data_IF_615103945686
#
_entry.id   IF_615103945686
#
_cell.length_a   1.000
_cell.length_b   1.000
_cell.length_c   1.000
_cell.angle_alpha   90.00
_cell.angle_beta   90.00
_cell.angle_gamma   90.00
#
_symmetry.space_group_name_H-M   'P 1'
#
loop_
_entity.id
_entity.type
_entity.pdbx_description
1 polymer ?
#
# COMPACT_ATOMS: atom_id res chain seq x y z
N UNK A 1 5.16 0.01 -4.79
CA UNK A 1 5.15 -0.33 -3.08
C UNK A 1 6.11 0.85 -2.57
N UNK A 2 6.18 2.08 -3.07
CA UNK A 2 6.85 3.00 -2.26
C UNK A 2 8.65 2.95 -2.53
N UNK A 3 8.89 2.43 -3.46
CA UNK A 3 10.32 1.95 -3.27
C UNK A 3 11.53 3.36 -3.08
N UNK A 4 11.00 4.36 -3.88
CA UNK A 4 11.65 5.16 -4.01
C UNK A 4 11.61 6.15 -2.35
N UNK A 5 10.25 5.93 -1.68
CA UNK A 5 10.26 6.87 -0.48
C UNK A 5 10.74 5.75 0.52
N UNK A 6 11.21 4.41 0.61
CA UNK A 6 11.53 3.32 1.37
C UNK A 6 13.01 3.61 1.58
N UNK A 7 13.69 3.56 0.35
CA UNK A 7 15.17 4.23 0.05
C UNK A 7 15.36 5.47 0.99
N UNK A 8 14.36 6.61 0.35
CA UNK A 8 14.79 7.97 1.13
C UNK A 8 15.01 7.21 3.05
N UNK A 9 14.13 7.16 3.70
CA UNK A 9 13.64 6.42 4.84
C UNK A 9 14.66 6.05 5.28
N UNK A 10 15.10 4.89 4.20
CA UNK A 10 16.77 4.21 4.68
C UNK A 10 17.28 4.82 5.00
N UNK A 11 18.00 5.86 4.15
CA UNK A 11 19.10 7.08 3.65
C UNK A 11 19.02 7.75 5.03
N UNK A 12 17.82 8.50 5.60
CA UNK A 12 17.53 9.08 6.49
C UNK A 12 17.94 8.34 7.83
N UNK A 13 17.46 6.91 8.01
CA UNK A 13 17.96 6.29 9.26
C UNK A 13 19.64 6.12 9.16
N UNK A 14 19.92 5.65 8.10
CA UNK A 14 21.61 5.50 8.00
C UNK A 14 21.91 6.54 8.80
N UNK A 15 21.71 7.88 8.54
CA UNK A 15 22.32 9.15 8.64
C UNK A 15 22.69 9.54 10.02
N UNK A 16 21.38 9.33 10.62
CA UNK A 16 20.56 9.57 11.63
C UNK A 16 21.31 8.54 12.69
N UNK A 17 21.62 6.74 12.59
CA UNK A 17 22.28 6.13 13.02
C UNK A 17 23.70 6.74 13.29
N UNK A 18 24.73 7.00 12.34
CA UNK A 18 25.53 7.27 12.08
C UNK A 18 25.89 8.83 12.67
N UNK A 19 24.83 9.22 13.52
CA UNK A 19 25.06 11.06 14.11
C UNK A 19 25.90 11.76 12.99
N UNK A 20 25.69 11.66 11.80
CA UNK A 20 26.16 12.63 10.95
C UNK A 20 25.42 13.95 10.74
N UNK A 21 23.77 13.92 11.57
CA UNK A 21 22.88 14.65 11.44
C UNK A 21 22.33 14.64 12.94
N UNK A 22 22.11 15.55 13.57
CA UNK A 22 21.18 15.83 14.66
C UNK A 22 19.66 16.39 14.48
N UNK A 23 18.88 15.73 14.30
CA UNK A 23 17.51 16.46 13.91
C UNK A 23 16.27 16.03 15.11
N UNK A 24 15.65 17.35 15.54
CA UNK A 24 14.24 16.82 16.05
C UNK A 24 13.46 16.46 15.60
N UNK A 25 12.29 15.82 16.31
CA UNK A 25 11.06 15.77 15.74
C UNK A 25 10.49 16.31 14.46
N UNK A 26 10.41 17.44 14.74
CA UNK A 26 9.18 18.60 14.05
C UNK A 26 10.29 18.68 12.46
N UNK A 27 11.65 18.63 12.66
CA UNK A 27 12.51 18.98 11.59
C UNK A 27 12.84 17.53 11.13
N UNK A 28 12.93 16.65 11.30
CA UNK A 28 12.59 14.84 10.55
C UNK A 28 11.13 14.94 9.93
N UNK A 29 9.93 15.38 10.80
CA UNK A 29 8.96 15.32 9.89
C UNK A 29 8.92 16.30 8.52
N UNK A 30 9.48 17.75 8.72
CA UNK A 30 9.83 18.81 7.70
C UNK A 30 10.29 18.36 6.46
N UNK A 31 11.26 17.63 6.95
CA UNK A 31 12.58 17.16 5.56
C UNK A 31 11.96 16.01 5.23
N UNK A 32 11.05 15.36 5.87
CA UNK A 32 10.52 13.88 5.07
C UNK A 32 9.52 14.24 4.28
N UNK A 33 8.64 15.48 4.30
CA UNK A 33 7.29 15.89 3.99
C UNK A 33 7.83 16.54 2.52
N UNK A 34 9.24 17.18 2.55
CA UNK A 34 9.96 17.94 1.52
C UNK A 34 10.36 16.85 0.41
N UNK A 35 10.89 16.03 0.67
CA UNK A 35 11.27 14.61 -0.23
C UNK A 35 10.06 13.79 -0.37
N UNK A 36 9.04 13.70 0.37
CA UNK A 36 7.90 12.85 -0.52
C UNK A 36 7.09 12.45 0.71
N UNK A 37 5.53 12.29 0.77
CA UNK A 37 4.65 11.88 1.26
C UNK A 37 4.78 10.46 2.05
N UNK A 38 5.31 10.05 1.53
CA UNK A 38 5.29 8.52 2.20
C UNK A 38 6.69 8.50 2.95
N UNK A 39 7.89 9.01 3.01
CA UNK A 39 8.74 8.97 3.41
C UNK A 39 8.73 8.75 4.84
N UNK A 40 7.75 9.37 5.74
CA UNK A 40 7.73 9.51 7.02
C UNK A 40 7.35 7.90 7.36
N UNK A 41 6.25 7.32 6.46
CA UNK A 41 5.76 6.41 6.72
C UNK A 41 6.97 5.17 7.05
N UNK A 42 8.39 5.20 6.04
CA UNK A 42 8.89 3.80 6.29
C UNK A 42 10.27 4.44 7.31
N UNK A 43 10.38 5.25 8.54
CA UNK A 43 10.85 6.03 9.13
C UNK A 43 10.62 4.44 9.90
N UNK A 44 9.45 4.05 10.74
CA UNK A 44 9.31 3.16 11.56
C UNK A 44 8.25 2.14 10.76
N UNK A 45 8.62 0.28 11.02
CA UNK A 45 7.98 -0.47 10.58
C UNK A 45 6.19 -0.35 11.43
N UNK A 46 5.57 0.44 11.88
CA UNK A 46 4.59 0.31 12.54
C UNK A 46 3.26 0.77 11.36
N UNK A 47 2.13 -0.05 12.13
CA UNK A 47 0.50 0.23 11.32
C UNK A 47 0.74 1.74 11.13
N UNK A 48 0.43 2.35 10.50
CA UNK A 48 0.13 4.12 9.93
C UNK A 48 -1.16 4.24 9.36
N UNK A 49 -1.90 5.23 9.70
CA UNK A 49 -3.06 6.16 8.77
C UNK A 49 -2.19 7.67 7.95
N UNK A 50 -2.29 7.56 7.28
CA UNK A 50 -1.70 9.18 6.64
C UNK A 50 -2.91 9.65 6.38
N UNK A 51 -3.20 10.98 6.72
CA UNK A 51 -4.33 11.43 6.70
C UNK A 51 -3.81 12.91 5.47
N UNK A 52 -4.91 13.10 4.91
CA UNK A 52 -4.90 14.26 3.49
C UNK A 52 -4.23 15.31 4.14
N UNK A 53 -4.55 15.75 5.01
CA UNK A 53 -3.34 17.12 5.59
C UNK A 53 -1.95 16.54 5.62
N UNK A 54 -1.60 15.55 5.66
CA UNK A 54 -0.09 14.73 5.53
C UNK A 54 0.27 14.49 7.28
N UNK A 55 -0.47 14.33 8.28
CA UNK A 55 -0.60 13.88 9.14
C UNK A 55 -0.66 12.49 9.18
N UNK A 56 -0.16 11.62 10.48
CA UNK A 56 0.40 10.17 10.15
C UNK A 56 -0.29 10.23 12.07
N UNK A 57 -1.17 8.86 11.48
CA UNK A 57 -2.11 8.09 13.42
C UNK A 57 -1.18 7.12 13.03
N UNK A 58 -0.35 6.50 14.24
CA UNK A 58 0.57 5.24 14.76
C UNK A 58 -0.98 3.92 15.06
N UNK A 59 -1.14 2.97 14.55
CA UNK A 59 -2.23 2.06 14.84
C UNK A 59 -1.32 1.20 15.62
N UNK A 60 -2.00 1.09 16.82
CA UNK A 60 -1.50 -0.29 18.03
C UNK A 60 -2.17 -1.47 17.77
N UNK A 61 -2.86 -1.40 17.10
CA UNK A 61 -4.10 -2.83 17.22
C UNK A 61 -3.24 -3.22 16.07
N UNK A 62 -2.95 -4.59 16.27
CA UNK A 62 -2.53 -5.84 15.59
C UNK A 62 -3.13 -6.00 14.35
N UNK A 63 -3.61 -6.28 13.33
CA UNK A 63 -4.09 -7.39 12.53
C UNK A 63 -2.83 -7.74 11.47
N UNK A 64 -2.43 -9.19 11.26
CA UNK A 64 -2.14 -10.01 11.06
C UNK A 64 -1.92 -10.60 9.47
N UNK A 65 -1.92 -9.86 8.62
CA UNK A 65 -2.50 -10.75 7.01
C UNK A 65 -0.74 -11.02 6.69
N UNK A 66 -1.30 -12.37 5.57
CA UNK A 66 -0.31 -12.71 4.58
C UNK A 66 -0.64 -12.16 3.46
N UNK A 67 0.15 -12.14 2.41
CA UNK A 67 0.26 -11.69 1.13
C UNK A 67 0.77 -12.29 0.18
N UNK A 68 0.45 -12.40 -1.05
CA UNK A 68 1.11 -12.36 -2.27
C UNK A 68 1.26 -11.42 -3.39
N UNK A 69 2.46 -10.98 -3.67
CA UNK A 69 2.48 -9.73 -4.13
C UNK A 69 2.53 -10.37 -5.27
N UNK A 70 1.68 -9.74 -6.50
CA UNK A 70 1.71 -9.91 -8.13
C UNK A 70 1.96 -8.39 -8.53
N UNK A 71 3.51 -8.39 -9.48
CA UNK A 71 4.14 -7.60 -10.29
C UNK A 71 3.83 -8.17 -11.35
N UNK A 72 3.10 -7.12 -12.47
CA UNK A 72 3.13 -7.53 -13.86
C UNK A 72 4.44 -6.52 -14.59
N UNK A 73 5.03 -7.57 -15.73
CA UNK A 73 5.90 -7.02 -16.27
C UNK A 73 6.26 -5.29 -17.00
N UNK A 74 5.25 -4.61 -16.98
CA UNK A 74 4.95 -3.08 -16.74
C UNK A 74 4.61 -2.20 -15.66
N UNK A 75 4.86 -0.92 -16.07
CA UNK A 75 4.33 0.41 -14.90
C UNK A 75 3.14 0.82 -15.33
N UNK A 76 2.52 1.06 -14.18
CA UNK A 76 1.34 2.57 -14.64
C UNK A 76 2.15 3.59 -14.33
N UNK A 77 2.19 4.64 -14.96
CA UNK A 77 2.02 6.30 -15.20
C UNK A 77 1.41 6.85 -13.98
N UNK A 78 2.21 7.35 -12.60
CA UNK A 78 1.83 7.45 -11.72
C UNK A 78 1.28 8.82 -12.06
N UNK A 79 1.95 10.00 -12.37
CA UNK A 79 1.21 11.40 -13.15
C UNK A 79 -0.06 11.13 -13.82
N UNK A 80 -0.04 10.27 -14.76
CA UNK A 80 -1.22 9.98 -15.39
C UNK A 80 -2.41 10.02 -14.97
N UNK A 81 -2.66 8.02 -13.78
CA UNK A 81 -3.12 7.81 -13.12
C UNK A 81 -3.97 8.97 -12.17
N UNK A 82 -2.84 10.01 -11.77
CA UNK A 82 -3.63 10.91 -10.95
C UNK A 82 -4.27 12.23 -11.62
N UNK A 83 -3.66 12.04 -12.51
CA UNK A 83 -4.13 13.66 -13.59
C UNK A 83 -5.27 12.88 -14.79
N UNK A 84 -6.03 11.92 -14.48
CA UNK A 84 -7.60 10.92 -14.50
C UNK A 84 -8.13 10.74 -13.43
N UNK A 85 -8.16 11.03 -12.35
CA UNK A 85 -8.94 10.60 -10.71
C UNK A 85 -10.18 11.93 -11.30
N UNK A 86 -11.23 11.69 -11.16
CA UNK A 86 -12.07 13.05 -10.91
C UNK A 86 -12.91 12.81 -10.06
N UNK A 87 -13.22 12.16 -9.12
CA UNK A 87 -14.05 11.95 -7.83
C UNK A 87 -13.33 10.94 -6.91
N UNK A 88 -12.81 11.85 -5.61
CA UNK A 88 -12.44 9.83 -4.48
C UNK A 88 -13.62 10.19 -3.92
N UNK A 89 -13.43 8.71 -3.31
CA UNK A 89 -14.22 8.15 -2.24
C UNK A 89 -14.84 8.94 -1.12
N UNK A 90 -16.12 9.07 -0.62
CA UNK A 90 -16.34 9.74 0.22
C UNK A 90 -15.58 9.53 1.66
N UNK A 91 -15.22 10.56 2.32
CA UNK A 91 -14.33 10.13 3.52
C UNK A 91 -15.17 8.93 4.67
N UNK A 92 -14.60 8.01 4.99
CA UNK A 92 -15.14 7.03 5.81
C UNK A 92 -15.17 7.27 7.15
N UNK A 93 -14.15 8.20 7.33
CA UNK A 93 -13.98 8.28 9.00
C UNK A 93 -13.60 9.49 8.95
N UNK A 94 -14.26 10.44 9.77
CA UNK A 94 -13.93 12.01 10.16
C UNK A 94 -13.17 11.78 10.80
N UNK A 95 -12.90 10.94 12.02
CA UNK A 95 -12.04 11.18 13.58
C UNK A 95 -11.63 9.09 12.97
N UNK A 96 -10.19 8.93 13.01
CA UNK A 96 -9.74 7.38 13.25
C UNK A 96 -9.53 7.35 14.36
N UNK A 97 -10.49 6.22 15.05
CA UNK A 97 -10.58 5.32 15.87
C UNK A 97 -9.58 3.97 16.02
N UNK A 98 -8.67 3.42 17.24
CA UNK A 98 -7.91 2.59 16.98
C UNK A 98 -8.72 1.34 16.84
N UNK A 99 -10.09 1.44 17.28
CA UNK A 99 -10.58 -0.08 17.01
C UNK A 99 -11.39 0.16 15.12
N UNK A 100 -11.43 1.01 14.51
CA UNK A 100 -11.94 0.73 13.00
C UNK A 100 -10.82 -0.07 12.22
N UNK A 101 -9.23 -0.30 12.99
CA UNK A 101 -8.48 -1.03 12.52
C UNK A 101 -8.83 -2.74 12.77
N UNK A 102 -9.56 -3.42 11.96
CA UNK A 102 -9.93 -4.55 11.80
C UNK A 102 -9.73 -5.34 10.57
N UNK A 103 -10.20 -6.21 10.26
CA UNK A 103 -10.96 -6.78 8.97
C UNK A 103 -11.82 -6.49 8.24
N UNK A 104 -13.09 -6.47 9.07
CA UNK A 104 -14.18 -5.89 8.31
C UNK A 104 -14.20 -4.86 8.12
N UNK A 105 -13.42 -3.64 8.79
CA UNK A 105 -13.37 -2.24 8.31
C UNK A 105 -12.59 -2.05 6.84
N UNK A 106 -11.69 -2.81 7.07
CA UNK A 106 -9.98 -2.78 5.85
C UNK A 106 -11.11 -3.25 4.40
N UNK A 107 -11.86 -4.58 4.49
CA UNK A 107 -12.49 -4.88 3.53
C UNK A 107 -13.42 -4.09 3.06
N UNK A 108 -13.77 -2.75 3.55
CA UNK A 108 -14.55 -2.02 3.16
C UNK A 108 -13.73 -0.72 2.50
N UNK A 109 -12.33 -0.51 2.72
CA UNK A 109 -11.84 0.44 2.02
C UNK A 109 -11.14 0.03 0.53
N UNK A 110 -11.47 1.09 -0.09
CA UNK A 110 -11.16 0.88 -1.46
C UNK A 110 -9.75 1.82 -1.87
N UNK A 111 -9.16 1.56 -3.26
CA UNK A 111 -8.05 2.23 -3.78
C UNK A 111 -8.95 3.37 -4.92
N UNK A 112 -9.24 4.35 -4.98
CA UNK A 112 -9.29 5.26 -6.00
C UNK A 112 -9.20 4.99 -7.29
N UNK A 113 -7.78 4.48 -7.17
CA UNK A 113 -6.79 4.50 -8.21
C UNK A 113 -7.49 3.48 -9.22
N UNK A 114 -7.90 2.39 -8.36
CA UNK A 114 -8.20 1.55 -9.12
C UNK A 114 -9.04 1.23 -10.81
N UNK A 115 -10.22 2.16 -10.16
CA UNK A 115 -10.96 2.66 -11.05
C UNK A 115 -10.61 3.22 -12.82
N UNK A 116 -9.33 4.18 -12.40
CA UNK A 116 -8.95 4.83 -13.98
C UNK A 116 -8.06 3.79 -13.89
N UNK A 117 -6.87 2.99 -13.36
CA UNK A 117 -6.17 1.82 -14.22
C UNK A 117 -6.63 1.03 -14.73
N UNK A 118 -7.82 0.66 -14.12
CA UNK A 118 -8.69 -0.78 -14.74
C UNK A 118 -8.86 -0.20 -15.61
N UNK A 119 -9.39 0.71 -15.89
CA UNK A 119 -9.89 0.98 -17.17
C UNK A 119 -9.11 1.22 -18.43
N UNK A 120 -7.74 1.98 -18.07
CA UNK A 120 -6.48 2.16 -18.85
C UNK A 120 -5.51 0.65 -19.39
N UNK A 121 -5.84 -0.14 -18.18
CA UNK A 121 -4.84 -1.27 -18.15
C UNK A 121 -5.90 -2.78 -17.58
N UNK A 122 -6.51 -2.90 -18.53
CA UNK A 122 -7.65 -4.13 -18.39
C UNK A 122 -7.13 -5.33 -17.84
N UNK A 123 -5.66 -5.41 -18.78
CA UNK A 123 -5.31 -6.49 -18.20
C UNK A 123 -4.65 -6.77 -16.46
N UNK A 124 -5.12 -5.04 -15.51
CA UNK A 124 -4.34 -5.60 -13.98
C UNK A 124 -6.42 -6.01 -13.79
N UNK A 125 -6.84 -5.63 -14.56
CA UNK A 125 -8.67 -5.95 -13.75
C UNK A 125 -8.63 -7.60 -14.18
N UNK A 126 -8.05 -8.07 -14.69
CA UNK A 126 -8.25 -9.10 -15.57
C UNK A 126 -7.21 -10.22 -14.03
N UNK A 127 -6.16 -9.69 -13.75
CA UNK A 127 -5.14 -10.28 -12.47
C UNK A 127 -6.11 -10.06 -11.31
N UNK A 128 -6.24 -8.89 -10.84
CA UNK A 128 -7.37 -8.72 -10.06
C UNK A 128 -8.40 -9.58 -9.42
N UNK A 129 -9.30 -10.05 -10.52
CA UNK A 129 -10.51 -11.08 -10.83
C UNK A 129 -10.23 -12.39 -10.45
N UNK A 130 -8.36 -12.93 -10.89
CA UNK A 130 -8.34 -14.10 -11.03
C UNK A 130 -7.93 -14.34 -9.79
N UNK A 131 -7.11 -13.43 -8.95
CA UNK A 131 -7.00 -13.21 -7.98
C UNK A 131 -7.76 -13.42 -6.64
N UNK A 132 -8.89 -13.05 -7.11
CA UNK A 132 -9.98 -12.86 -5.97
C UNK A 132 -11.13 -14.53 -5.88
N UNK A 133 -10.32 -15.31 -7.00
CA UNK A 133 -10.86 -16.49 -7.29
C UNK A 133 -9.98 -17.96 -6.68
N UNK A 134 -9.27 -17.05 -5.40
CA UNK A 134 -8.00 -18.25 -5.29
C UNK A 134 -8.49 -18.28 -4.00
N UNK A 135 -8.31 -19.67 -3.53
CA UNK A 135 -8.86 -20.37 -2.30
C UNK A 135 -8.53 -19.28 -1.02
N UNK A 136 -9.49 -19.28 0.28
CA UNK A 136 -9.05 -18.18 1.27
C UNK A 136 -8.61 -16.99 1.25
N UNK A 137 -8.74 -16.59 -0.43
CA UNK A 137 -8.58 -14.74 -0.15
C UNK A 137 -9.31 -14.04 0.92
N UNK A 138 -8.78 -12.93 1.36
CA UNK A 138 -9.65 -12.71 2.04
C UNK A 138 -10.43 -10.84 1.01
N UNK A 139 -8.96 -10.68 0.46
CA UNK A 139 -9.43 -9.21 -0.60
C UNK A 139 -8.15 -9.17 -1.47
N UNK A 140 -8.48 -8.39 -2.61
CA UNK A 140 -7.43 -8.14 -3.37
C UNK A 140 -7.46 -6.59 -3.61
N UNK A 141 -6.40 -5.85 -3.79
CA UNK A 141 -6.01 -4.67 -4.07
C UNK A 141 -4.54 -4.03 -4.82
N UNK A 142 -5.04 -3.15 -5.43
CA UNK A 142 -4.00 -2.46 -6.16
C UNK A 142 -2.95 -1.51 -5.07
N UNK A 143 -1.95 -1.65 -5.28
CA UNK A 143 -0.59 -0.92 -4.39
C UNK A 143 -0.53 0.31 -5.02
N UNK A 144 -1.36 1.71 -4.77
CA UNK A 144 -0.64 3.03 -5.07
C UNK A 144 -1.20 2.88 -6.24
N UNK A 145 -0.62 3.88 -7.32
CA UNK A 145 -1.02 3.87 -8.45
C UNK A 145 -0.73 2.72 -9.88
N UNK A 146 -0.68 1.68 -9.02
CA UNK A 146 -0.15 0.49 -9.84
C UNK A 146 1.21 0.56 -9.84
N UNK A 147 1.73 -0.52 -10.77
CA UNK A 147 0.76 -1.61 -11.13
C UNK A 147 0.90 -3.25 -10.42
N UNK A 148 1.44 -2.97 -9.24
CA UNK A 148 1.27 -4.14 -8.41
C UNK A 148 -0.25 -4.25 -7.68
N UNK A 149 -0.51 -5.61 -7.71
CA UNK A 149 -2.11 -5.92 -6.97
C UNK A 149 -1.03 -6.89 -5.86
N UNK A 150 -1.77 -7.05 -5.01
CA UNK A 150 -1.46 -7.57 -3.80
C UNK A 150 -2.86 -8.48 -2.94
N UNK A 151 -2.74 -9.74 -2.47
CA UNK A 151 -3.82 -10.56 -2.29
C UNK A 151 -3.29 -11.01 -0.73
N UNK A 152 -4.65 -10.51 -0.11
CA UNK A 152 -4.19 -10.90 1.64
C UNK A 152 -5.06 -11.86 2.24
N UNK A 153 -4.41 -12.74 2.83
CA UNK A 153 -4.59 -13.91 3.80
C UNK A 153 -4.50 -14.13 5.16
N UNK A 154 -5.33 -15.01 5.48
CA UNK A 154 -5.55 -15.46 7.01
C UNK A 154 -4.17 -15.82 7.46
N UNK A 155 -3.84 -17.32 6.92
CA UNK A 155 -2.54 -18.00 7.18
C UNK A 155 -1.59 -17.46 5.64
N UNK A 156 -0.55 -18.10 6.42
CA UNK A 156 0.86 -18.30 5.15
C UNK A 156 0.71 -19.38 4.16
N UNK A 157 0.29 -20.32 5.13
CA UNK A 157 -0.19 -22.03 3.92
C UNK A 157 -1.16 -21.49 3.11
N UNK A 158 -2.43 -20.85 3.41
CA UNK A 158 -3.25 -19.60 1.99
C UNK A 158 -2.70 -19.27 0.79
N UNK A 159 -1.52 -18.21 1.81
CA UNK A 159 -0.88 -17.53 0.71
C UNK A 159 0.24 -17.96 -0.07
N UNK A 160 1.42 -19.39 0.37
CA UNK A 160 1.62 -19.94 -0.40
C UNK A 160 0.54 -21.27 -1.52
N UNK A 161 -0.05 -21.68 -1.20
CA UNK A 161 -0.91 -22.26 -1.92
C UNK A 161 -1.42 -21.10 -3.37
N UNK A 162 -2.49 -20.01 -3.11
CA UNK A 162 -2.35 -19.23 -3.59
C UNK A 162 -1.32 -19.07 -4.82
N UNK A 163 0.12 -18.57 -4.38
CA UNK A 163 1.32 -18.79 -5.25
C UNK A 163 1.34 -20.01 -6.17
N UNK A 164 1.34 -21.06 -5.68
CA UNK A 164 1.63 -22.14 -6.63
C UNK A 164 0.22 -22.11 -7.82
N UNK A 165 -1.13 -21.66 -7.08
CA UNK A 165 -2.25 -21.45 -8.32
C UNK A 165 -1.75 -20.83 -8.98
N UNK A 166 -0.99 -19.38 -8.64
CA UNK A 166 -0.62 -18.27 -9.63
C UNK A 166 -0.06 -18.50 -10.64
N UNK A 167 1.15 -19.30 -10.36
CA UNK A 167 2.08 -19.37 -11.10
C UNK A 167 1.66 -20.38 -12.41
N UNK A 168 0.95 -21.78 -11.44
CA UNK A 168 0.23 -22.69 -12.67
C UNK A 168 -0.15 -22.29 -13.87
N UNK A 169 -1.24 -20.95 -13.49
CA UNK A 169 -2.06 -20.29 -14.59
C UNK A 169 -1.14 -19.15 -15.22
N UNK A 170 -0.43 -18.47 -14.69
CA UNK A 170 0.65 -17.40 -15.56
C UNK A 170 2.20 -17.84 -15.60
N UNK A 171 2.05 -18.88 -15.56
CA UNK A 171 3.28 -19.85 -16.16
C UNK A 171 3.80 -19.71 -17.73
N UNK A 172 4.60 -18.73 -17.89
CA UNK A 172 4.87 -18.67 -19.31
C UNK A 172 5.56 -16.76 -18.60
#
# INVERSE_FOLDING_TARGET
>A
LGGGSINASAIIKFFLSKKVFNCSKNNLKNLTKKIGSDVELGLNFKNKILFANGDLSTITRKLRLFVLIVKPNFGCSTMEVYNRIKNYSPKKFSKFKHNYFNLKNILELENDLEKVVYKNYPKLNKLKSFLLTLPNIQFARMTGSGSCIVGYFMSINSAKNAEKLFKKKYKN
#
